data_IF_328807343723
#
_entry.id   IF_328807343723
#
_cell.length_a   1.000
_cell.length_b   1.000
_cell.length_c   1.000
_cell.angle_alpha   90.00
_cell.angle_beta   90.00
_cell.angle_gamma   90.00
#
_symmetry.space_group_name_H-M   'P 1'
#
loop_
_entity.id
_entity.type
_entity.pdbx_description
1 polymer ?
#
# COMPACT_ATOMS: atom_id res chain seq x y z
N UNK A 1 -69.51 -53.55 21.34
CA UNK A 1 -69.14 -52.52 21.25
C UNK A 1 -67.88 -52.59 20.97
N UNK A 2 -67.39 -52.08 19.49
CA UNK A 2 -65.97 -51.36 19.27
C UNK A 2 -65.92 -50.97 18.31
N UNK A 3 -65.58 -49.58 18.05
CA UNK A 3 -65.87 -48.91 16.44
C UNK A 3 -64.40 -49.19 15.52
N UNK A 4 -64.64 -49.61 14.06
CA UNK A 4 -63.58 -49.70 13.18
C UNK A 4 -63.39 -48.11 12.76
N UNK A 5 -62.08 -48.06 13.38
CA UNK A 5 -61.75 -46.72 13.18
C UNK A 5 -61.51 -46.55 11.35
N UNK A 6 -61.67 -45.90 10.73
CA UNK A 6 -61.32 -45.97 8.97
C UNK A 6 -60.40 -45.04 9.19
N UNK A 7 -59.03 -45.32 9.18
CA UNK A 7 -57.62 -44.65 8.43
C UNK A 7 -57.98 -43.92 7.76
N UNK A 8 -58.47 -42.72 7.75
CA UNK A 8 -58.68 -41.74 6.70
C UNK A 8 -56.95 -41.35 6.08
N UNK A 9 -56.70 -41.71 5.14
CA UNK A 9 -55.11 -41.56 4.56
C UNK A 9 -55.52 -40.26 3.71
N UNK A 10 -54.94 -39.11 4.13
CA UNK A 10 -54.92 -37.53 4.15
C UNK A 10 -53.53 -37.67 2.83
N UNK A 11 -54.01 -37.35 1.55
CA UNK A 11 -52.47 -36.80 0.76
C UNK A 11 -52.58 -35.83 1.33
N UNK A 12 -50.93 -35.36 1.91
CA UNK A 12 -50.97 -33.99 2.62
C UNK A 12 -50.44 -33.46 1.25
N UNK A 13 -50.91 -32.23 0.90
CA UNK A 13 -50.86 -31.20 -0.73
C UNK A 13 -49.60 -30.75 0.19
N UNK A 14 -48.59 -30.89 -0.52
CA UNK A 14 -46.98 -30.45 -0.13
C UNK A 14 -47.34 -28.75 -0.84
N UNK A 15 -47.88 -27.41 -0.52
CA UNK A 15 -47.29 -26.00 -0.74
C UNK A 15 -46.15 -26.00 -1.14
N UNK A 16 -45.87 -25.29 -2.61
CA UNK A 16 -44.19 -25.66 -2.94
C UNK A 16 -43.87 -24.69 -2.28
N UNK A 17 -43.46 -24.71 -0.89
CA UNK A 17 -42.72 -24.13 -0.17
C UNK A 17 -40.91 -24.68 -0.22
N UNK A 18 -41.05 -25.55 -0.96
CA UNK A 18 -39.65 -26.38 -0.37
C UNK A 18 -38.63 -25.58 -1.82
N UNK A 19 -40.00 -25.79 -3.02
CA UNK A 19 -39.52 -24.97 -4.36
C UNK A 19 -38.91 -22.92 -3.68
N UNK A 20 -39.74 -22.74 -3.00
CA UNK A 20 -39.49 -20.92 -2.32
C UNK A 20 -38.10 -21.20 -2.10
N UNK A 21 -37.92 -22.12 -0.77
CA UNK A 21 -36.74 -22.33 0.22
C UNK A 21 -35.51 -22.11 -1.21
N UNK A 22 -35.58 -23.19 -1.77
CA UNK A 22 -34.44 -23.26 -2.82
C UNK A 22 -34.15 -22.33 -3.87
N UNK A 23 -35.16 -21.50 -4.05
CA UNK A 23 -35.19 -20.77 -4.79
C UNK A 23 -34.23 -19.55 -4.05
N UNK A 24 -34.41 -19.45 -2.94
CA UNK A 24 -33.95 -18.41 -1.91
C UNK A 24 -32.39 -18.77 -1.61
N UNK A 25 -32.02 -19.79 -1.39
CA UNK A 25 -31.21 -20.87 -0.95
C UNK A 25 -29.83 -20.87 -1.67
N UNK A 26 -30.23 -21.41 -2.75
CA UNK A 26 -29.20 -22.20 -3.97
C UNK A 26 -28.55 -20.97 -4.76
N UNK A 27 -29.49 -20.09 -4.86
CA UNK A 27 -28.31 -18.72 -5.64
C UNK A 27 -27.33 -17.84 -4.09
N UNK A 28 -27.94 -17.95 -3.16
CA UNK A 28 -27.30 -17.36 -1.82
C UNK A 28 -25.73 -18.58 -1.78
N UNK A 29 -26.00 -19.65 -1.81
CA UNK A 29 -25.09 -20.77 -1.72
C UNK A 29 -23.90 -20.29 -2.88
N UNK A 30 -24.57 -20.00 -4.19
CA UNK A 30 -24.15 -20.33 -5.03
C UNK A 30 -22.87 -18.71 -5.03
N UNK A 31 -23.73 -17.88 -4.91
CA UNK A 31 -22.73 -16.69 -4.72
C UNK A 31 -21.77 -16.76 -3.88
N UNK A 32 -21.79 -17.08 -2.30
CA UNK A 32 -21.18 -17.19 -1.59
C UNK A 32 -19.40 -18.05 -1.99
N UNK A 33 -19.91 -19.43 -2.83
CA UNK A 33 -18.72 -20.11 -3.10
C UNK A 33 -18.29 -19.35 -4.43
N UNK A 34 -18.87 -18.92 -5.35
CA UNK A 34 -18.29 -18.22 -6.50
C UNK A 34 -17.02 -16.97 -5.94
N UNK A 35 -17.86 -16.39 -4.32
CA UNK A 35 -17.12 -15.50 -3.73
C UNK A 35 -15.47 -15.98 -3.13
N UNK A 36 -15.77 -17.21 -2.37
CA UNK A 36 -14.59 -17.73 -1.59
C UNK A 36 -13.92 -18.67 -2.79
N UNK A 37 -14.52 -18.88 -4.25
CA UNK A 37 -13.20 -19.36 -5.14
C UNK A 37 -12.44 -17.79 -5.71
N UNK A 38 -12.96 -16.82 -5.87
CA UNK A 38 -12.43 -15.63 -6.40
C UNK A 38 -11.30 -15.23 -5.13
N UNK A 39 -11.78 -14.99 -3.86
CA UNK A 39 -11.09 -14.71 -2.78
C UNK A 39 -9.32 -15.46 -3.28
N UNK A 40 -10.25 -17.06 -2.96
CA UNK A 40 -8.46 -17.68 -3.32
C UNK A 40 -7.66 -17.56 -4.85
N UNK A 41 -8.41 -17.73 -5.57
CA UNK A 41 -7.40 -17.13 -7.10
C UNK A 41 -6.75 -15.74 -6.70
N UNK A 42 -7.29 -14.13 -5.59
CA UNK A 42 -6.21 -13.14 -5.45
C UNK A 42 -5.28 -13.73 -4.18
N UNK A 43 -6.15 -14.44 -3.63
CA UNK A 43 -4.72 -15.11 -2.96
C UNK A 43 -3.88 -15.69 -3.20
N UNK A 44 -4.15 -16.52 -4.19
CA UNK A 44 -2.78 -17.37 -4.90
C UNK A 44 -2.10 -16.27 -5.67
N UNK A 45 -2.53 -15.31 -6.81
CA UNK A 45 -1.73 -14.39 -7.52
C UNK A 45 -1.12 -13.18 -6.54
N UNK A 46 -1.61 -12.96 -4.92
CA UNK A 46 -1.15 -12.66 -4.30
C UNK A 46 0.09 -13.24 -3.65
N UNK A 47 0.26 -14.30 -3.33
CA UNK A 47 1.17 -15.54 -2.81
C UNK A 47 2.22 -15.13 -4.03
N UNK A 48 2.20 -15.33 -5.57
CA UNK A 48 3.20 -14.87 -6.21
C UNK A 48 3.51 -13.68 -6.58
N UNK A 49 3.19 -13.06 -6.06
CA UNK A 49 2.98 -11.41 -6.20
C UNK A 49 4.57 -10.99 -5.08
N UNK A 50 3.78 -11.57 -4.03
CA UNK A 50 5.05 -11.05 -3.03
C UNK A 50 6.06 -11.99 -3.39
N UNK A 51 6.29 -13.20 -3.84
CA UNK A 51 7.18 -13.98 -4.06
C UNK A 51 8.45 -12.93 -5.09
N UNK A 52 7.41 -12.73 -6.39
CA UNK A 52 8.39 -11.77 -7.25
C UNK A 52 8.65 -10.39 -6.71
N UNK A 53 7.82 -9.50 -5.63
CA UNK A 53 8.50 -9.06 -5.17
C UNK A 53 9.43 -8.75 -4.45
N UNK A 54 10.13 -10.01 -4.06
CA UNK A 54 10.93 -10.50 -2.89
C UNK A 54 12.25 -10.33 -4.25
N UNK A 55 12.28 -11.40 -4.98
CA UNK A 55 12.79 -11.98 -6.06
C UNK A 55 13.59 -10.25 -6.60
N UNK A 56 12.71 -9.22 -6.91
CA UNK A 56 13.16 -8.36 -7.76
C UNK A 56 13.83 -7.11 -7.02
N UNK A 57 13.19 -7.47 -5.63
CA UNK A 57 14.11 -6.64 -4.51
C UNK A 57 15.48 -7.05 -3.89
N UNK A 58 15.55 -8.13 -3.99
CA UNK A 58 17.01 -9.12 -4.47
C UNK A 58 17.84 -8.71 -5.39
N UNK A 59 17.42 -8.77 -6.34
CA UNK A 59 17.80 -8.64 -7.64
C UNK A 59 18.47 -7.19 -7.81
N UNK A 60 17.41 -6.32 -7.43
CA UNK A 60 17.83 -4.92 -7.29
C UNK A 60 18.76 -4.30 -6.24
N UNK A 61 18.88 -5.12 -5.46
CA UNK A 61 19.85 -5.04 -4.18
C UNK A 61 21.28 -5.38 -4.57
N UNK A 62 21.17 -6.30 -5.75
CA UNK A 62 22.72 -6.89 -5.70
C UNK A 62 23.12 -6.08 -7.18
N UNK A 63 22.36 -5.00 -8.09
CA UNK A 63 22.68 -4.47 -9.05
C UNK A 63 22.04 -3.34 -9.18
N UNK A 64 22.46 -2.31 -8.14
CA UNK A 64 22.16 -1.18 -7.79
C UNK A 64 20.99 -0.22 -7.80
N UNK A 65 19.98 -1.11 -7.49
CA UNK A 65 18.70 -0.82 -7.20
C UNK A 65 18.42 0.04 -8.73
N UNK A 66 18.54 -0.68 -9.82
CA UNK A 66 18.36 0.05 -11.31
C UNK A 66 16.89 -0.89 -11.55
N UNK A 67 16.23 -0.24 -12.24
CA UNK A 67 14.49 -0.02 -12.14
C UNK A 67 14.14 -0.78 -13.40
N UNK A 68 15.10 -1.56 -14.41
CA UNK A 68 15.34 -2.67 -15.21
C UNK A 68 15.50 -3.82 -14.59
N UNK A 69 16.45 -3.70 -13.80
CA UNK A 69 16.57 -5.38 -12.95
C UNK A 69 15.48 -5.77 -12.07
N UNK A 70 15.33 -4.62 -11.44
CA UNK A 70 14.06 -4.97 -10.73
C UNK A 70 12.64 -5.50 -11.80
N UNK A 71 12.58 -4.65 -13.01
CA UNK A 71 11.33 -5.32 -13.54
C UNK A 71 11.64 -6.63 -14.36
N UNK A 72 13.07 -6.99 -14.86
CA UNK A 72 13.67 -8.15 -15.31
C UNK A 72 13.50 -9.72 -14.43
N UNK A 73 13.93 -9.13 -13.31
CA UNK A 73 13.58 -9.84 -11.97
C UNK A 73 12.24 -10.51 -11.59
N UNK A 74 11.18 -8.88 -11.36
CA UNK A 74 9.78 -9.22 -11.38
C UNK A 74 9.08 -10.16 -12.44
N UNK A 75 9.48 -10.45 -13.50
CA UNK A 75 8.68 -10.79 -14.91
C UNK A 75 9.33 -11.89 -14.54
N UNK A 76 10.56 -12.08 -14.95
CA UNK A 76 10.92 -13.97 -14.69
C UNK A 76 9.91 -14.75 -13.67
N UNK A 77 9.92 -14.04 -12.23
CA UNK A 77 9.01 -14.84 -11.39
C UNK A 77 8.05 -14.60 -11.22
N UNK A 78 7.27 -13.96 -12.53
CA UNK A 78 6.19 -14.09 -12.32
C UNK A 78 5.43 -15.01 -13.59
N UNK A 79 6.66 -15.59 -14.63
CA UNK A 79 6.47 -16.91 -15.45
C UNK A 79 5.42 -17.85 -14.91
N UNK A 80 5.36 -18.26 -14.03
CA UNK A 80 4.62 -19.05 -13.19
C UNK A 80 2.66 -18.69 -13.51
N UNK A 81 2.88 -17.74 -12.76
CA UNK A 81 1.20 -17.03 -13.16
C UNK A 81 1.07 -16.79 -14.86
N UNK A 82 1.60 -16.83 -15.62
CA UNK A 82 1.35 -16.48 -16.83
C UNK A 82 1.38 -17.84 -17.58
N UNK A 83 1.15 -19.14 -17.06
CA UNK A 83 1.53 -20.63 -17.27
C UNK A 83 2.63 -21.16 -17.48
N UNK A 84 3.62 -20.70 -16.92
CA UNK A 84 5.14 -21.25 -16.93
C UNK A 84 5.41 -22.47 -18.30
N UNK A 85 5.83 -23.21 -17.78
CA UNK A 85 6.37 -24.27 -19.07
C UNK A 85 7.64 -25.06 -18.57
N UNK A 86 7.43 -26.12 -19.51
CA UNK A 86 8.34 -27.69 -18.69
C UNK A 86 9.52 -27.52 -20.08
N UNK A 87 9.13 -26.56 -21.03
CA UNK A 87 10.19 -27.04 -22.08
C UNK A 87 11.04 -25.20 -22.18
N UNK A 88 12.08 -25.05 -22.67
CA UNK A 88 12.77 -23.87 -22.61
C UNK A 88 11.97 -22.99 -24.11
N UNK A 89 11.20 -23.22 -24.26
CA UNK A 89 10.17 -22.30 -25.85
C UNK A 89 8.89 -22.34 -24.52
N UNK A 90 8.44 -23.09 -24.12
CA UNK A 90 7.23 -22.91 -23.52
C UNK A 90 7.44 -21.40 -22.35
N UNK A 91 8.46 -21.72 -21.19
CA UNK A 91 8.69 -21.10 -20.57
C UNK A 91 9.10 -19.05 -21.30
N UNK A 92 9.88 -19.30 -22.64
CA UNK A 92 10.11 -18.23 -23.10
C UNK A 92 8.99 -17.57 -23.79
N UNK A 93 7.48 -18.50 -24.18
CA UNK A 93 6.42 -17.65 -24.47
C UNK A 93 5.79 -17.22 -23.58
N UNK A 94 5.87 -17.83 -22.29
CA UNK A 94 5.21 -17.23 -21.04
C UNK A 94 5.97 -16.12 -20.54
N UNK A 95 6.75 -15.90 -20.11
CA UNK A 95 7.93 -14.70 -20.36
C UNK A 95 7.58 -13.89 -21.83
N UNK A 96 7.33 -13.93 -22.35
CA UNK A 96 6.81 -13.22 -23.33
C UNK A 96 5.88 -12.70 -22.82
N UNK A 97 4.42 -13.31 -23.08
CA UNK A 97 2.89 -13.38 -22.01
C UNK A 97 3.00 -12.36 -20.73
N UNK A 98 4.23 -12.82 -20.02
CA UNK A 98 4.43 -11.41 -18.62
C UNK A 98 5.00 -10.16 -18.90
N UNK A 99 5.99 -10.53 -20.25
CA UNK A 99 6.47 -8.67 -20.34
C UNK A 99 5.87 -7.90 -20.76
N UNK A 100 4.56 -8.49 -21.61
CA UNK A 100 3.58 -8.32 -22.72
C UNK A 100 2.14 -7.33 -21.69
N UNK A 101 1.72 -7.80 -20.82
CA UNK A 101 0.78 -7.95 -19.82
C UNK A 101 1.53 -6.76 -18.72
N UNK A 102 2.54 -6.89 -18.28
CA UNK A 102 3.30 -6.25 -17.19
C UNK A 102 3.41 -4.45 -17.47
N UNK A 103 3.87 -4.38 -19.08
CA UNK A 103 3.80 -3.14 -19.07
C UNK A 103 2.80 -2.27 -19.46
N UNK A 104 1.84 -2.23 -18.92
CA UNK A 104 0.40 -1.95 -18.83
C UNK A 104 0.05 -1.90 -17.29
N UNK A 105 0.26 -2.99 -16.70
CA UNK A 105 -0.15 -3.58 -15.50
C UNK A 105 0.28 -3.49 -14.16
N UNK A 106 1.79 -3.34 -14.67
CA UNK A 106 2.59 -3.02 -13.42
C UNK A 106 3.46 -1.37 -13.10
N UNK A 107 3.50 -1.06 -11.60
CA UNK A 107 4.23 -0.05 -11.05
C UNK A 107 5.00 -0.37 -9.99
N UNK A 108 6.32 0.14 -10.16
CA UNK A 108 7.35 -0.41 -9.87
C UNK A 108 7.75 0.34 -8.96
N UNK A 109 7.60 0.53 -7.73
CA UNK A 109 8.22 2.41 -7.14
C UNK A 109 9.20 1.89 -5.75
N UNK A 110 9.89 2.53 -5.89
CA UNK A 110 11.38 2.91 -4.73
C UNK A 110 10.96 3.46 -3.36
N UNK A 111 10.71 3.05 -2.60
CA UNK A 111 10.39 4.16 -1.23
C UNK A 111 11.89 4.49 -0.13
N UNK A 112 12.51 3.25 -0.64
CA UNK A 112 13.78 3.47 0.15
C UNK A 112 15.05 3.13 -0.74
N UNK A 113 16.28 3.95 -0.81
CA UNK A 113 16.62 5.11 -0.43
C UNK A 113 15.44 6.11 -1.49
N UNK A 114 15.57 7.09 -0.86
CA UNK A 114 14.78 8.60 -1.47
C UNK A 114 15.27 8.96 -2.08
N UNK A 115 14.86 10.37 -2.83
CA UNK A 115 15.46 10.95 -3.58
C UNK A 115 16.54 11.81 -2.75
N UNK A 116 15.86 12.54 -1.49
CA UNK A 116 16.19 13.17 0.03
C UNK A 116 17.44 12.15 0.08
N UNK A 117 17.56 10.78 0.07
CA UNK A 117 18.73 10.41 1.03
C UNK A 117 19.98 10.25 -0.28
N UNK A 118 20.05 10.57 -1.56
CA UNK A 118 20.89 10.80 -2.20
C UNK A 118 21.22 12.22 -1.98
N UNK A 119 20.52 13.29 -1.71
CA UNK A 119 21.09 14.62 -1.19
C UNK A 119 21.66 14.57 -0.06
N UNK A 120 22.12 13.53 0.83
CA UNK A 120 22.29 13.95 2.13
C UNK A 120 23.48 12.74 2.26
N UNK A 121 23.36 11.90 1.45
CA UNK A 121 24.12 10.83 1.69
C UNK A 121 25.25 10.19 0.16
N UNK A 122 24.87 11.12 -0.77
CA UNK A 122 25.88 10.11 -1.44
C UNK A 122 27.32 10.46 -2.14
N UNK A 123 28.29 9.47 -2.30
CA UNK A 123 29.84 9.22 -2.22
C UNK A 123 30.43 9.68 -3.92
N UNK A 124 30.72 10.88 -4.20
CA UNK A 124 31.32 11.11 -5.41
C UNK A 124 32.43 10.11 -5.43
N UNK A 125 32.80 9.31 -4.48
CA UNK A 125 34.26 8.04 -5.16
C UNK A 125 33.15 6.78 -5.35
N UNK A 126 32.42 6.70 -4.71
CA UNK A 126 31.25 5.58 -5.79
C UNK A 126 30.42 5.75 -6.76
N UNK A 127 30.60 7.18 -7.11
CA UNK A 127 30.10 7.07 -8.61
C UNK A 127 31.23 6.72 -9.31
N UNK A 128 32.67 7.68 -9.24
CA UNK A 128 33.74 7.54 -10.03
C UNK A 128 33.88 6.00 -10.11
N UNK A 129 34.16 4.86 -9.07
CA UNK A 129 34.25 3.65 -9.11
C UNK A 129 33.49 3.05 -10.13
N UNK A 130 32.06 3.38 -10.01
CA UNK A 130 30.87 2.74 -10.95
C UNK A 130 30.81 3.14 -12.01
N UNK A 131 31.97 4.53 -12.79
CA UNK A 131 31.71 5.17 -13.77
C UNK A 131 30.66 5.62 -14.41
N UNK A 132 29.61 6.14 -13.13
CA UNK A 132 28.18 6.42 -13.82
C UNK A 132 28.28 8.06 -13.42
N UNK A 133 27.68 8.93 -14.54
CA UNK A 133 27.14 10.36 -14.23
C UNK A 133 26.17 10.23 -12.68
N UNK A 134 25.68 9.56 -12.27
CA UNK A 134 24.41 9.61 -11.28
C UNK A 134 24.53 9.89 -10.15
N UNK A 135 24.23 10.39 -9.11
CA UNK A 135 24.23 10.10 -6.91
C UNK A 135 24.19 8.71 -6.63
N UNK A 136 25.93 8.34 -6.29
CA UNK A 136 25.47 6.87 -5.44
C UNK A 136 25.49 7.08 -4.52
N UNK A 137 24.94 6.03 -3.41
CA UNK A 137 24.76 5.89 -2.10
C UNK A 137 25.57 4.64 -2.10
N UNK A 138 26.74 4.22 -1.17
CA UNK A 138 27.68 3.30 -0.86
C UNK A 138 27.39 2.49 0.06
N UNK A 139 27.59 1.02 -0.10
CA UNK A 139 27.10 0.20 0.24
C UNK A 139 28.14 -0.54 1.73
N UNK A 140 29.22 -0.09 1.43
CA UNK A 140 30.01 -0.52 2.52
C UNK A 140 30.40 0.08 3.56
N UNK A 141 30.68 -1.13 4.66
CA UNK A 141 31.28 -0.45 6.25
C UNK A 141 30.22 0.26 6.90
N UNK A 142 28.72 0.27 6.93
CA UNK A 142 27.40 0.55 6.72
C UNK A 142 27.65 0.74 8.64
N UNK A 143 28.25 -0.30 9.47
CA UNK A 143 28.19 -0.64 10.56
C UNK A 143 29.16 0.40 11.50
N UNK A 144 29.79 1.19 10.48
CA UNK A 144 31.20 1.77 11.23
C UNK A 144 30.88 3.54 10.70
N UNK A 145 30.25 3.76 9.56
CA UNK A 145 30.08 4.84 9.17
C UNK A 145 28.40 5.28 9.22
N UNK A 146 28.48 6.39 9.76
CA UNK A 146 26.87 7.38 9.47
C UNK A 146 27.60 8.31 8.40
N UNK A 147 28.70 8.68 7.70
CA UNK A 147 28.30 9.10 6.43
C UNK A 147 29.43 8.44 5.45
N UNK A 148 29.40 8.73 4.33
CA UNK A 148 30.17 8.37 3.15
C UNK A 148 31.92 8.43 3.56
N UNK A 149 32.27 7.88 3.38
CA UNK A 149 34.17 7.78 3.74
C UNK A 149 34.79 9.21 3.19
N UNK A 150 34.45 9.43 1.93
CA UNK A 150 34.81 10.43 1.37
C UNK A 150 34.07 11.91 1.64
N UNK A 151 33.02 11.68 2.43
CA UNK A 151 32.01 13.01 2.87
C UNK A 151 32.16 12.60 4.51
N UNK A 152 32.77 13.02 5.29
CA UNK A 152 32.84 12.84 6.63
C UNK A 152 31.90 14.06 7.84
N UNK A 153 31.84 14.77 6.89
CA UNK A 153 30.75 15.55 7.20
C UNK A 153 29.25 16.13 6.51
N UNK A 154 28.89 14.91 6.18
CA UNK A 154 27.77 14.58 5.40
C UNK A 154 26.18 14.74 6.64
N UNK A 155 24.92 15.38 6.10
CA UNK A 155 24.05 15.15 6.70
C UNK A 155 23.23 13.89 7.27
N UNK A 156 24.39 13.02 9.04
CA UNK A 156 23.93 12.21 9.24
C UNK A 156 23.10 12.54 10.31
N UNK A 157 22.45 13.14 11.31
CA UNK A 157 21.35 13.40 12.05
C UNK A 157 19.91 13.38 11.04
N UNK A 158 19.30 12.40 11.64
CA UNK A 158 17.67 11.66 10.82
C UNK A 158 16.89 12.96 11.30
N UNK A 159 17.55 13.96 12.40
CA UNK A 159 16.47 14.99 12.81
C UNK A 159 16.32 16.56 12.13
N UNK A 160 17.80 16.38 11.17
CA UNK A 160 18.04 17.36 10.93
C UNK A 160 18.19 17.33 9.13
N UNK A 161 18.71 16.26 8.78
CA UNK A 161 18.91 16.04 7.38
C UNK A 161 17.22 16.28 6.59
N UNK A 162 17.33 16.13 4.78
CA UNK A 162 16.30 15.83 4.20
C UNK A 162 15.64 14.77 4.36
N UNK A 163 16.28 13.91 4.33
CA UNK A 163 15.74 12.39 4.09
C UNK A 163 15.28 12.12 5.14
N UNK A 164 15.19 12.04 6.38
CA UNK A 164 14.48 11.81 7.81
C UNK A 164 15.00 10.18 7.46
N UNK A 165 16.77 10.08 7.62
CA UNK A 165 17.22 9.04 7.37
C UNK A 165 18.70 8.94 7.80
N UNK A 166 18.93 7.64 8.42
CA UNK A 166 20.01 7.71 8.51
C UNK A 166 20.91 6.84 7.08
N UNK A 167 22.67 6.74 7.13
CA UNK A 167 22.92 5.88 6.58
C UNK A 167 22.29 4.49 5.93
N UNK A 168 22.06 4.10 7.14
CA UNK A 168 21.72 2.63 7.17
C UNK A 168 20.48 2.52 6.73
N UNK A 169 19.68 3.26 6.44
CA UNK A 169 18.10 3.20 6.46
C UNK A 169 17.97 3.70 4.67
N UNK A 170 18.94 4.81 4.74
CA UNK A 170 19.15 5.20 2.86
C UNK A 170 19.44 3.51 2.28
N UNK A 171 20.49 2.82 3.05
CA UNK A 171 20.53 1.62 2.22
C UNK A 171 19.77 0.16 2.76
N UNK A 172 18.58 0.53 3.04
CA UNK A 172 17.28 -0.79 2.87
C UNK A 172 16.92 0.10 1.74
N UNK A 173 16.79 -1.24 0.78
CA UNK A 173 16.02 -1.04 -0.39
C UNK A 173 14.51 -1.68 -0.41
N UNK A 174 13.88 -0.59 -0.06
CA UNK A 174 12.18 -0.38 0.12
C UNK A 174 11.58 -0.33 -1.02
N UNK A 175 10.61 -1.33 -1.50
CA UNK A 175 9.99 -1.49 -2.58
C UNK A 175 8.22 -1.73 -2.57
N UNK A 176 7.46 -0.32 -3.28
CA UNK A 176 6.45 -0.58 -3.43
C UNK A 176 5.91 -1.03 -4.93
N UNK A 177 5.40 -2.62 -5.17
CA UNK A 177 5.01 -3.26 -6.25
C UNK A 177 3.30 -3.16 -6.24
N UNK A 178 2.76 -2.78 -7.49
CA UNK A 178 1.52 -2.53 -7.55
C UNK A 178 1.43 -2.82 -8.91
N UNK A 179 0.38 -4.40 -8.89
CA UNK A 179 0.22 -5.54 -9.87
C UNK A 179 -1.49 -5.42 -9.87
N UNK A 180 -2.13 -4.79 -11.60
CA UNK A 180 -3.60 -5.50 -11.69
C UNK A 180 -3.64 -6.73 -12.08
N UNK A 181 -4.61 -7.93 -11.17
CA UNK A 181 -4.91 -9.10 -11.84
C UNK A 181 -6.06 -8.78 -13.59
N UNK A 182 -5.28 -9.04 -14.49
CA UNK A 182 -6.52 -9.61 -15.51
C UNK A 182 -7.47 -10.14 -15.38
N UNK A 183 -8.61 -9.15 -16.07
CA UNK A 183 -10.05 -9.76 -16.31
C UNK A 183 -9.95 -11.61 -16.59
N UNK A 184 -9.01 -11.89 -17.10
CA UNK A 184 -9.75 -13.31 -17.68
C UNK A 184 -8.63 -14.46 -16.83
N UNK A 185 -8.50 -13.59 -15.45
CA UNK A 185 -8.01 -14.40 -14.01
C UNK A 185 -8.88 -14.57 -13.36
N UNK A 186 -10.02 -13.45 -13.30
CA UNK A 186 -10.96 -13.30 -12.61
C UNK A 186 -12.17 -14.57 -13.06
N UNK A 187 -13.32 -14.92 -12.00
CA UNK A 187 -14.05 -15.41 -12.31
C UNK A 187 -15.35 -14.47 -13.06
N UNK A 188 -15.89 -14.68 -13.98
CA UNK A 188 -16.13 -13.21 -14.74
C UNK A 188 -18.00 -13.06 -13.85
N UNK A 189 -18.72 -13.14 -12.83
CA UNK A 189 -19.79 -12.96 -12.37
C UNK A 189 -19.00 -12.30 -11.09
N UNK A 190 -17.83 -13.06 -10.00
CA UNK A 190 -17.41 -12.42 -8.95
C UNK A 190 -16.45 -11.23 -9.30
N UNK A 191 -15.87 -11.42 -10.05
CA UNK A 191 -15.04 -10.55 -10.83
C UNK A 191 -15.58 -9.18 -11.50
N UNK A 192 -16.88 -9.05 -12.03
CA UNK A 192 -17.60 -7.41 -11.79
C UNK A 192 -17.91 -7.37 -10.85
N UNK A 193 -18.80 -7.78 -9.68
CA UNK A 193 -19.19 -7.58 -8.51
C UNK A 193 -18.22 -6.99 -7.42
N UNK A 194 -17.08 -7.45 -7.90
CA UNK A 194 -15.77 -7.44 -6.41
C UNK A 194 -14.95 -5.37 -7.76
N UNK A 195 -14.93 -5.43 -9.33
CA UNK A 195 -14.66 -4.14 -9.60
C UNK A 195 -15.67 -3.06 -9.52
N UNK A 196 -17.06 -3.57 -9.05
CA UNK A 196 -17.97 -2.59 -8.91
C UNK A 196 -18.14 -1.72 -7.70
N UNK A 197 -18.11 -3.30 -6.63
CA UNK A 197 -17.85 -2.51 -5.24
C UNK A 197 -16.49 -1.65 -4.49
N UNK A 198 -15.61 -2.23 -5.15
CA UNK A 198 -14.13 -1.51 -5.20
C UNK A 198 -14.87 -0.03 -6.05
N UNK A 199 -14.78 0.01 -7.39
CA UNK A 199 -15.50 1.57 -7.46
C UNK A 199 -16.35 2.17 -6.81
N UNK A 200 -17.33 1.67 -6.32
CA UNK A 200 -18.53 2.50 -5.53
C UNK A 200 -17.89 2.40 -3.83
N UNK A 201 -17.61 1.75 -3.61
CA UNK A 201 -16.47 2.11 -2.04
C UNK A 201 -15.76 2.87 -1.90
N UNK A 202 -15.11 3.12 -3.02
CA UNK A 202 -13.77 3.70 -2.61
C UNK A 202 -13.19 4.82 -4.21
N UNK A 203 -14.63 5.55 -4.62
CA UNK A 203 -14.56 6.21 -6.15
C UNK A 203 -13.38 7.28 -5.83
N UNK A 204 -13.18 7.98 -4.84
CA UNK A 204 -12.18 9.05 -4.87
C UNK A 204 -10.48 8.33 -4.63
N UNK A 205 -10.03 7.01 -5.24
CA UNK A 205 -8.75 6.92 -4.19
C UNK A 205 -7.78 7.44 -4.75
N UNK A 206 -6.77 8.01 -4.42
CA UNK A 206 -6.09 9.11 -5.27
C UNK A 206 -4.80 8.86 -5.84
N UNK A 207 -4.75 7.08 -6.11
CA UNK A 207 -3.43 7.08 -6.65
C UNK A 207 -4.39 6.87 -8.70
N UNK A 208 -3.77 7.33 -9.37
CA UNK A 208 -4.19 7.41 -10.41
C UNK A 208 -4.20 6.56 -11.56
N UNK A 209 -2.68 5.70 -11.08
CA UNK A 209 -2.55 4.27 -11.66
C UNK A 209 -3.77 2.71 -11.50
N UNK A 210 -3.99 2.92 -9.99
CA UNK A 210 -4.97 2.05 -9.19
C UNK A 210 -6.30 2.60 -10.33
N UNK A 211 -6.51 3.58 -10.39
CA UNK A 211 -8.00 3.98 -11.03
C UNK A 211 -7.75 3.38 -12.59
N UNK A 212 -6.71 3.61 -12.76
CA UNK A 212 -6.67 2.99 -14.28
C UNK A 212 -6.54 1.75 -14.24
N UNK A 213 -5.95 0.70 -13.40
CA UNK A 213 -6.14 -0.13 -13.42
C UNK A 213 -7.82 -0.96 -13.58
N UNK A 214 -8.25 0.10 -12.41
CA UNK A 214 -10.14 -0.31 -11.82
C UNK A 214 -10.86 -0.27 -13.20
N UNK A 215 -10.97 0.77 -14.01
CA UNK A 215 -11.05 1.09 -15.05
C UNK A 215 -10.83 0.09 -16.15
N UNK A 216 -9.85 -0.21 -16.05
CA UNK A 216 -9.26 -1.45 -17.30
C UNK A 216 -9.87 -2.91 -16.41
N UNK A 217 -11.20 -3.26 -15.19
CA UNK A 217 -11.31 -4.27 -14.67
C UNK A 217 -10.33 -4.87 -13.89
N UNK A 218 -9.36 -4.44 -13.74
CA UNK A 218 -8.30 -5.04 -13.15
C UNK A 218 -8.24 -4.65 -11.87
N UNK A 219 -8.35 -6.21 -10.94
CA UNK A 219 -8.08 -6.20 -9.62
C UNK A 219 -6.63 -5.55 -8.92
N UNK A 220 -6.45 -4.18 -8.24
CA UNK A 220 -5.10 -4.13 -7.75
C UNK A 220 -4.73 -4.57 -6.79
N UNK A 221 -3.36 -4.95 -6.83
CA UNK A 221 -2.60 -5.53 -5.69
C UNK A 221 -1.51 -4.81 -5.53
N UNK A 222 -1.37 -5.02 -4.00
CA UNK A 222 -0.33 -4.08 -3.65
C UNK A 222 0.85 -5.13 -2.83
N UNK A 223 2.12 -4.93 -3.20
CA UNK A 223 3.16 -5.84 -2.04
C UNK A 223 3.94 -4.86 -1.68
N UNK A 224 5.11 -4.90 -0.91
CA UNK A 224 5.87 -4.14 0.17
C UNK A 224 7.22 -5.11 0.07
N UNK A 225 7.95 -4.57 0.14
CA UNK A 225 9.03 -5.50 0.86
C UNK A 225 10.23 -4.37 0.94
N UNK A 226 11.29 -5.01 2.31
CA UNK A 226 12.71 -4.32 2.60
C UNK A 226 13.66 -5.23 1.94
N UNK A 227 14.83 -4.71 1.94
CA UNK A 227 15.73 -5.77 1.46
C UNK A 227 17.18 -4.75 2.06
N UNK A 228 18.07 -5.13 2.39
CA UNK A 228 19.38 -4.87 2.52
C UNK A 228 20.20 -4.45 1.04
N UNK A 229 20.80 -3.24 0.29
CA UNK A 229 21.42 -3.31 -0.35
C UNK A 229 22.59 -4.18 -0.45
N UNK A 230 23.12 -4.35 -1.59
CA UNK A 230 24.56 -5.20 -1.22
C UNK A 230 25.14 -4.88 -2.79
N UNK A 231 25.03 -4.02 -3.44
CA UNK A 231 25.85 -2.85 -4.58
C UNK A 231 25.31 -1.57 -3.86
N UNK A 232 26.46 -0.32 -4.50
CA UNK A 232 25.74 0.62 -4.18
C UNK A 232 24.30 1.37 -4.90
N UNK A 233 23.92 1.98 -3.92
CA UNK A 233 22.74 2.25 -5.00
C UNK A 233 23.10 3.39 -6.10
N UNK A 234 22.13 3.38 -6.53
CA UNK A 234 22.63 4.42 -8.27
C UNK A 234 20.80 5.21 -7.83
N UNK A 235 21.21 6.32 -8.23
CA UNK A 235 20.06 6.99 -8.34
C UNK A 235 19.31 7.01 -9.71
N UNK A 236 18.09 7.24 -9.69
CA UNK A 236 16.81 6.77 -10.89
C UNK A 236 15.61 7.20 -10.87
N UNK A 237 15.13 7.10 -11.86
CA UNK A 237 13.35 8.30 -12.29
C UNK A 237 12.07 7.11 -10.84
N UNK A 238 12.96 5.87 -10.63
CA UNK A 238 12.01 4.84 -10.31
C UNK A 238 12.08 5.47 -8.38
N UNK A 239 13.04 6.08 -7.99
CA UNK A 239 12.60 6.17 -6.46
C UNK A 239 11.84 7.50 -6.25
N UNK A 240 10.95 7.38 -4.97
CA UNK A 240 10.34 8.78 -4.92
C UNK A 240 11.23 9.66 -3.77
N UNK A 241 10.46 11.14 -4.26
CA UNK A 241 10.57 11.21 -3.28
C UNK A 241 9.80 11.79 -2.40
N UNK A 242 10.24 11.36 -1.31
CA UNK A 242 9.77 11.25 0.21
C UNK A 242 10.62 12.39 1.19
N UNK A 243 10.61 13.71 1.52
CA UNK A 243 11.41 14.27 2.01
C UNK A 243 10.98 14.09 3.43
N UNK A 244 12.09 13.66 4.23
CA UNK A 244 11.80 13.66 5.57
C UNK A 244 11.15 14.93 6.40
N UNK A 245 11.10 14.59 7.57
CA UNK A 245 10.11 15.26 8.55
C UNK A 245 10.98 16.89 8.62
N UNK A 246 12.38 16.80 8.37
CA UNK A 246 12.95 17.67 7.82
C UNK A 246 13.24 19.26 8.85
N UNK A 247 12.97 19.10 10.00
CA UNK A 247 12.18 20.54 10.94
C UNK A 247 12.12 20.19 12.36
N UNK A 248 13.18 19.17 12.57
CA UNK A 248 13.61 19.17 14.12
C UNK A 248 12.15 18.65 15.11
N UNK A 249 11.50 17.43 14.17
CA UNK A 249 10.60 17.04 14.72
C UNK A 249 9.61 17.98 15.33
N UNK A 250 9.37 19.09 14.78
CA UNK A 250 7.31 19.67 14.05
C UNK A 250 7.15 19.31 13.33
N UNK A 251 6.34 18.61 12.49
CA UNK A 251 5.58 18.21 11.84
C UNK A 251 4.67 20.06 11.48
N UNK A 252 5.07 20.28 10.92
CA UNK A 252 4.34 21.55 9.94
C UNK A 252 3.54 20.76 8.98
N UNK A 253 2.21 20.76 9.95
CA UNK A 253 0.88 20.76 9.18
C UNK A 253 1.19 21.97 7.54
N UNK A 254 0.25 20.99 7.11
CA UNK A 254 0.73 22.05 5.88
C UNK A 254 -0.61 23.10 6.16
N UNK A 255 -0.85 24.23 6.43
CA UNK A 255 -1.69 25.13 7.13
C UNK A 255 -3.03 24.57 7.57
N UNK A 256 -3.16 24.47 9.37
CA UNK A 256 -4.17 24.19 9.92
C UNK A 256 -5.17 25.27 9.29
N UNK A 257 -6.64 25.14 8.61
CA UNK A 257 -7.61 26.23 8.43
C UNK A 257 -7.64 26.66 7.05
N UNK A 258 -6.49 26.40 6.58
CA UNK A 258 -6.75 27.57 4.87
C UNK A 258 -7.04 26.44 3.75
N UNK A 259 -7.48 26.81 3.14
CA UNK A 259 -7.88 26.33 1.44
C UNK A 259 -6.35 26.71 0.65
N UNK A 260 -6.67 25.95 -0.54
CA UNK A 260 -5.41 26.22 -1.56
C UNK A 260 -4.79 27.16 -1.40
N UNK A 261 -5.47 28.34 -1.25
CA UNK A 261 -5.78 29.71 -1.72
C UNK A 261 -5.11 30.28 -0.51
N UNK A 262 -5.65 30.04 1.07
CA UNK A 262 -4.89 30.96 2.28
C UNK A 262 -6.68 30.80 2.34
N UNK A 263 -6.86 31.01 2.48
CA UNK A 263 -8.98 31.48 3.15
C UNK A 263 -9.37 30.67 4.24
N UNK A 264 -9.64 31.15 5.43
CA UNK A 264 -9.86 30.26 6.54
C UNK A 264 -10.93 29.56 6.24
N UNK A 265 -11.47 28.48 6.47
CA UNK A 265 -12.12 27.29 6.40
C UNK A 265 -13.15 27.90 7.40
N UNK A 266 -14.75 27.85 6.92
CA UNK A 266 -16.62 27.94 7.79
C UNK A 266 -16.11 27.66 9.49
N UNK A 267 -16.54 27.80 10.12
CA UNK A 267 -16.63 27.73 11.19
C UNK A 267 -17.99 26.35 10.75
N UNK A 268 -18.04 24.95 11.48
CA UNK A 268 -18.88 24.34 11.86
C UNK A 268 -20.09 24.06 12.58
N UNK A 269 -21.14 23.81 12.61
CA UNK A 269 -22.22 23.34 13.36
C UNK A 269 -22.01 22.39 14.16
N UNK A 270 -22.04 22.24 15.47
CA UNK A 270 -22.08 21.17 16.11
C UNK A 270 -22.69 19.96 16.01
N UNK A 271 -24.06 20.30 14.97
CA UNK A 271 -24.74 18.98 14.32
C UNK A 271 -23.79 18.39 13.20
N UNK A 272 -22.51 18.63 13.03
CA UNK A 272 -21.73 17.68 11.64
C UNK A 272 -20.92 16.71 11.89
N UNK A 273 -21.27 15.67 11.50
CA UNK A 273 -20.35 14.51 12.56
C UNK A 273 -19.02 14.42 11.79
N UNK A 274 -18.39 15.80 11.00
CA UNK A 274 -17.43 15.59 10.47
C UNK A 274 -16.34 16.51 11.44
N UNK A 275 -16.85 16.73 12.61
CA UNK A 275 -16.53 17.90 13.84
C UNK A 275 -16.12 17.29 15.19
N UNK A 276 -14.35 17.47 15.27
CA UNK A 276 -14.14 16.59 16.25
C UNK A 276 -13.47 18.27 17.62
N UNK A 277 -13.55 17.96 18.46
CA UNK A 277 -13.34 18.72 19.82
C UNK A 277 -11.72 19.15 19.66
N UNK A 278 -11.11 20.78 18.96
CA UNK A 278 -9.74 20.74 18.90
C UNK A 278 -8.82 20.04 20.50
N UNK A 279 -8.15 19.20 20.16
CA UNK A 279 -7.16 18.61 21.16
C UNK A 279 -6.09 19.57 21.05
N UNK A 280 -6.00 21.10 21.61
CA UNK A 280 -5.01 21.82 21.44
C UNK A 280 -5.25 22.25 23.01
N UNK A 281 -4.43 21.60 24.16
CA UNK A 281 -3.74 21.96 25.32
C UNK A 281 -3.79 20.55 26.12
N UNK A 282 -2.66 19.91 25.91
CA UNK A 282 -2.22 18.97 27.02
C UNK A 282 -0.40 19.00 26.53
N UNK A 283 0.31 19.97 26.45
CA UNK A 283 1.43 19.67 26.65
C UNK A 283 2.29 21.18 27.22
N UNK A 284 1.86 21.31 28.26
CA UNK A 284 2.93 22.52 28.90
C UNK A 284 2.63 22.28 30.65
N UNK A 285 3.22 21.84 31.28
CA UNK A 285 3.71 22.13 32.77
C UNK A 285 4.74 21.00 33.15
N UNK A 286 5.54 21.87 33.89
CA UNK A 286 7.01 20.92 34.79
C UNK A 286 6.38 20.75 36.21
N UNK A 287 7.67 20.12 36.66
CA UNK A 287 8.06 19.93 38.23
C UNK A 287 7.79 21.07 39.29
N UNK A 288 6.97 20.17 40.23
CA UNK A 288 6.99 20.37 41.74
C UNK A 288 5.56 20.19 42.37
N UNK A 289 5.62 19.53 43.68
CA UNK A 289 5.28 19.61 44.78
C UNK A 289 3.67 20.15 45.33
N UNK A 290 2.79 19.44 45.32
CA UNK A 290 2.25 19.29 47.24
C UNK A 290 0.92 20.34 46.94
N UNK A 291 -0.32 19.79 47.73
CA UNK A 291 -1.40 20.69 48.23
C UNK A 291 -2.74 20.75 47.29
N UNK A 292 -3.68 19.95 48.08
CA UNK A 292 -5.13 19.83 47.48
C UNK A 292 -5.54 21.21 47.73
N UNK A 293 -6.39 21.84 46.66
CA UNK A 293 -7.36 23.15 47.02
C UNK A 293 -8.59 22.29 46.20
N UNK A 294 -9.54 22.68 45.94
CA UNK A 294 -10.62 22.49 45.94
C UNK A 294 -12.15 23.33 45.24
N UNK A 295 -12.56 23.17 44.17
CA UNK A 295 -14.10 23.94 43.79
C UNK A 295 -13.79 25.63 43.04
N UNK A 296 -14.83 25.95 42.02
CA UNK A 296 -15.77 25.63 41.61
C UNK A 296 -15.98 25.95 40.08
N UNK A 297 -16.88 24.77 39.53
CA UNK A 297 -17.55 24.87 38.19
C UNK A 297 -18.12 26.57 37.85
N UNK A 298 -17.51 26.96 36.93
CA UNK A 298 -17.97 28.04 35.84
C UNK A 298 -18.62 27.23 34.77
N UNK A 299 -19.95 27.37 34.28
CA UNK A 299 -20.56 27.38 33.06
C UNK A 299 -19.86 28.63 31.99
N UNK A 300 -19.86 28.27 30.36
CA UNK A 300 -19.14 28.53 29.31
C UNK A 300 -17.78 28.73 28.51
N UNK A 301 -17.80 27.51 28.27
CA UNK A 301 -16.46 27.10 27.02
C UNK A 301 -16.99 26.63 25.94
N UNK A 302 -17.34 27.37 25.28
CA UNK A 302 -17.45 27.46 23.54
C UNK A 302 -15.96 26.42 23.05
N UNK A 303 -15.80 25.27 23.23
CA UNK A 303 -14.44 24.97 22.68
C UNK A 303 -14.87 24.83 21.16
N UNK A 304 -14.11 25.67 20.03
CA UNK A 304 -14.36 25.44 19.05
C UNK A 304 -13.87 24.65 18.66
N UNK A 305 -15.15 23.76 17.41
CA UNK A 305 -14.76 22.79 17.19
C UNK A 305 -14.75 22.97 15.33
N UNK A 306 -13.41 22.49 15.18
CA UNK A 306 -12.68 21.96 13.36
C UNK A 306 -13.28 21.20 12.98
N UNK A 307 -13.71 21.40 11.47
CA UNK A 307 -14.13 20.32 10.62
C UNK A 307 -12.92 19.81 10.08
N UNK A 308 -12.64 18.35 10.29
CA UNK A 308 -11.89 17.36 9.76
C UNK A 308 -12.10 16.94 8.24
N UNK A 309 -11.29 16.85 7.27
CA UNK A 309 -11.30 16.94 6.31
C UNK A 309 -11.69 15.21 5.95
N UNK A 310 -12.55 14.61 5.18
CA UNK A 310 -13.27 13.15 4.62
C UNK A 310 -12.38 12.66 4.23
#
# INVERSE_FOLDING_TARGET
MRPLLALRSGRAVHDGATLVEFVVIAPTLMMLALAMMQTGLVFHAKNILNYATFEAARAGALQNALPSTLRAAFARAMVPYYGGGRTTAELARSHGRALADLAGALRIEILSPTRESFDDFHSPRAAEALRVGARVIPSTHLDRLACPADRPSCASDPASNRSGQTLQDANLLKIRVTFGIPRAKQIPLAGRFFNWAVATLYPDHPDPFRRALLAAGRIPLVSHVTVRMQSDAIENDALLSLPGPGNAGVPVDAGAGADAQGQALPSCPWSDPLCTPSSAHESAAGNGSGMEEEVPHALDDEEPLQCSRP
#
